data_IF_856070772386
#
_entry.id   IF_856070772386
#
_cell.length_a   1.000
_cell.length_b   1.000
_cell.length_c   1.000
_cell.angle_alpha   90.00
_cell.angle_beta   90.00
_cell.angle_gamma   90.00
#
_symmetry.space_group_name_H-M   'P 1'
#
loop_
_entity.id
_entity.type
_entity.pdbx_description
1 polymer ?
#
# COMPACT_ATOMS: atom_id res chain seq x y z
N UNK A 1 32.99 -12.48 61.93
CA UNK A 1 32.48 -11.61 60.99
C UNK A 1 32.65 -12.02 59.51
N UNK A 2 31.47 -12.38 59.06
CA UNK A 2 31.62 -12.53 57.69
C UNK A 2 31.33 -11.34 57.31
N UNK A 3 31.90 -10.71 55.89
CA UNK A 3 31.51 -9.95 54.81
C UNK A 3 30.38 -9.84 53.89
N UNK A 4 29.45 -9.31 54.08
CA UNK A 4 28.32 -9.24 53.08
C UNK A 4 29.50 -8.70 51.61
N UNK A 5 29.37 -9.06 50.65
CA UNK A 5 29.54 -8.52 49.19
C UNK A 5 28.47 -7.93 48.80
N UNK A 6 28.20 -6.80 48.51
CA UNK A 6 27.30 -6.48 47.70
C UNK A 6 27.61 -6.28 46.30
N UNK A 7 26.94 -7.15 45.25
CA UNK A 7 27.28 -7.02 44.52
C UNK A 7 26.29 -5.99 43.35
N UNK A 8 26.21 -4.81 43.49
CA UNK A 8 25.26 -3.79 42.21
C UNK A 8 25.62 -4.45 41.22
N UNK A 9 24.34 -5.03 40.59
CA UNK A 9 24.00 -5.15 39.15
C UNK A 9 23.70 -3.92 38.15
N UNK A 10 24.88 -3.09 37.55
CA UNK A 10 24.31 -2.33 36.96
C UNK A 10 23.23 -2.67 35.89
N UNK A 11 22.40 -3.15 36.14
CA UNK A 11 21.31 -3.12 34.81
C UNK A 11 21.43 -1.94 33.50
N UNK A 12 22.69 -1.91 32.90
CA UNK A 12 22.60 -0.56 31.37
C UNK A 12 21.45 -1.53 30.49
N UNK A 13 20.24 -1.14 30.80
CA UNK A 13 19.04 -1.15 29.51
C UNK A 13 19.64 -0.43 28.41
N UNK A 14 20.55 -0.30 27.56
CA UNK A 14 20.11 -0.05 26.12
C UNK A 14 18.92 -0.02 25.83
N UNK A 15 18.42 0.80 25.87
CA UNK A 15 17.29 0.84 25.10
C UNK A 15 17.68 1.40 23.26
N UNK A 16 17.75 0.11 22.62
CA UNK A 16 18.11 0.50 20.51
C UNK A 16 16.92 1.80 20.64
N UNK A 17 16.90 2.80 20.67
CA UNK A 17 16.22 3.42 20.35
C UNK A 17 16.33 3.28 18.82
N UNK A 18 15.44 2.78 17.91
CA UNK A 18 15.52 2.50 16.67
C UNK A 18 15.36 3.79 16.06
N UNK A 19 16.01 4.42 15.65
CA UNK A 19 15.99 6.06 14.73
C UNK A 19 15.19 5.64 13.83
N UNK A 20 14.21 6.09 13.76
CA UNK A 20 13.01 5.87 12.84
C UNK A 20 13.68 7.29 12.07
N UNK A 21 13.91 6.98 11.10
CA UNK A 21 14.56 7.49 9.61
C UNK A 21 13.32 7.47 9.15
N UNK A 22 12.61 9.05 8.92
CA UNK A 22 12.43 9.75 8.36
C UNK A 22 12.39 9.58 6.92
N UNK A 23 11.49 8.21 5.95
CA UNK A 23 11.88 7.87 4.64
C UNK A 23 11.47 8.75 4.16
N UNK A 24 12.46 9.32 3.15
CA UNK A 24 12.17 10.23 2.09
C UNK A 24 11.31 10.04 1.53
N UNK A 25 10.21 11.10 0.85
CA UNK A 25 8.82 11.23 -0.05
C UNK A 25 9.26 11.88 -1.04
N UNK A 26 8.68 10.99 -2.30
CA UNK A 26 8.58 11.21 -3.61
C UNK A 26 7.05 11.87 -3.66
N UNK A 27 6.64 12.79 -4.65
CA UNK A 27 5.22 13.79 -4.09
C UNK A 27 4.85 13.26 -5.74
N UNK A 28 4.12 12.73 -6.15
CA UNK A 28 3.78 12.48 -7.45
C UNK A 28 2.39 13.52 -8.18
N UNK A 29 1.30 13.85 -7.43
CA UNK A 29 0.47 14.50 -7.12
C UNK A 29 -0.08 15.09 -5.78
N UNK A 30 -1.25 15.95 -5.66
CA UNK A 30 -1.70 16.45 -4.55
C UNK A 30 -2.31 14.63 -3.36
N UNK A 31 -2.39 13.82 -4.09
CA UNK A 31 -3.22 12.74 -3.24
C UNK A 31 -2.10 11.85 -2.93
N UNK A 32 -1.20 11.50 -4.06
CA UNK A 32 -0.21 10.33 -4.11
C UNK A 32 1.40 10.93 -3.89
N UNK A 33 1.55 9.83 -3.43
CA UNK A 33 3.45 10.10 -3.08
C UNK A 33 4.12 8.40 -3.05
N UNK A 34 5.20 8.28 -2.93
CA UNK A 34 5.88 7.08 -3.00
C UNK A 34 7.23 7.47 -1.96
N UNK A 35 6.86 6.50 -1.12
CA UNK A 35 8.82 6.31 -0.43
C UNK A 35 9.75 6.50 -1.52
N UNK A 36 11.38 6.58 -1.02
CA UNK A 36 12.29 6.84 -1.92
C UNK A 36 12.72 5.48 -1.68
N UNK A 37 12.46 4.70 -2.98
CA UNK A 37 12.90 3.35 -2.70
C UNK A 37 14.33 2.74 -3.52
N UNK A 38 15.43 2.46 -3.37
CA UNK A 38 16.47 1.82 -3.85
C UNK A 38 16.09 0.69 -4.83
N UNK A 39 16.02 0.04 -5.71
CA UNK A 39 16.05 -0.59 -6.41
C UNK A 39 15.95 -2.31 -6.03
N UNK A 40 16.63 -2.13 -5.25
CA UNK A 40 16.49 -3.60 -3.95
C UNK A 40 15.27 -3.72 -3.14
N UNK A 41 15.61 -2.62 -2.73
CA UNK A 41 13.92 -2.53 -2.22
C UNK A 41 12.69 -2.54 -2.74
N UNK A 42 12.75 -2.24 -4.63
CA UNK A 42 11.68 -2.28 -5.24
C UNK A 42 11.47 -4.17 -5.49
N UNK A 43 12.73 -4.37 -5.66
CA UNK A 43 12.51 -5.92 -6.08
C UNK A 43 12.02 -6.94 -4.77
N UNK A 44 12.75 -6.55 -3.75
CA UNK A 44 11.80 -7.56 -2.63
C UNK A 44 10.75 -6.79 -2.07
N UNK A 45 10.08 -6.31 -2.45
CA UNK A 45 8.91 -5.55 -1.70
C UNK A 45 8.20 -4.31 -2.52
N UNK A 46 8.60 -4.43 -3.88
CA UNK A 46 7.63 -3.62 -4.37
C UNK A 46 7.83 -2.38 -5.29
N UNK A 47 7.59 -1.94 -5.62
CA UNK A 47 7.42 -0.25 -5.77
C UNK A 47 6.10 0.45 -5.51
N UNK A 48 6.14 0.76 -4.31
CA UNK A 48 4.95 1.05 -3.67
C UNK A 48 4.52 2.97 -4.37
N UNK A 49 3.39 3.07 -4.04
CA UNK A 49 2.50 3.97 -4.30
C UNK A 49 1.57 4.40 -3.02
N UNK A 50 1.17 5.53 -2.31
CA UNK A 50 0.37 5.92 -1.42
C UNK A 50 -0.42 7.01 -2.08
N UNK A 51 -1.98 6.94 -1.80
CA UNK A 51 -2.65 7.84 -2.36
C UNK A 51 -3.53 8.03 -1.31
N UNK A 52 -3.87 9.35 -0.25
CA UNK A 52 -4.63 9.71 0.61
C UNK A 52 -5.91 10.63 -0.13
N UNK A 53 -6.93 10.22 -0.01
CA UNK A 53 -7.91 10.89 -0.13
C UNK A 53 -9.08 10.79 0.62
N UNK A 54 -8.79 12.33 1.76
CA UNK A 54 -9.33 12.54 3.13
C UNK A 54 -10.87 12.74 2.35
N UNK A 55 -11.73 12.17 3.74
CA UNK A 55 -13.40 12.34 3.66
C UNK A 55 -13.65 11.15 2.51
N UNK A 56 -13.19 10.77 1.60
CA UNK A 56 -13.73 9.62 0.47
C UNK A 56 -14.18 8.31 0.98
N UNK A 57 -14.86 8.14 0.59
CA UNK A 57 -15.61 6.34 0.59
C UNK A 57 -14.47 5.46 -0.47
N UNK A 58 -14.60 4.67 -0.52
CA UNK A 58 -13.96 3.69 -1.50
C UNK A 58 -13.93 3.86 -2.61
N UNK A 59 -15.07 3.84 -2.92
CA UNK A 59 -16.24 3.99 -4.49
C UNK A 59 -15.62 5.74 -4.73
N UNK A 60 -15.74 6.47 -3.83
CA UNK A 60 -15.42 7.95 -4.27
C UNK A 60 -14.04 8.18 -4.63
N UNK A 61 -12.91 7.74 -3.77
CA UNK A 61 -11.88 7.50 -3.87
C UNK A 61 -11.14 6.74 -5.14
N UNK A 62 -11.78 5.90 -5.26
CA UNK A 62 -10.86 4.96 -6.52
C UNK A 62 -11.91 5.16 -7.66
N UNK A 63 -13.10 6.02 -7.84
CA UNK A 63 -13.44 6.76 -9.03
C UNK A 63 -12.94 7.87 -9.46
N UNK A 64 -12.16 8.49 -8.46
CA UNK A 64 -11.19 9.97 -8.94
C UNK A 64 -9.98 9.46 -9.27
N UNK A 65 -9.27 8.61 -8.44
CA UNK A 65 -7.84 7.61 -8.61
C UNK A 65 -7.84 7.44 -10.44
N UNK A 66 -9.11 6.70 -10.72
CA UNK A 66 -9.29 5.86 -11.90
C UNK A 66 -9.49 7.28 -13.23
N UNK A 67 -10.25 8.34 -12.32
CA UNK A 67 -10.42 9.72 -13.40
C UNK A 67 -9.17 10.54 -13.50
N UNK A 68 -8.25 10.48 -12.65
CA UNK A 68 -7.23 11.51 -12.61
C UNK A 68 -5.82 10.69 -13.38
N UNK A 69 -5.74 9.20 -13.17
CA UNK A 69 -4.63 8.62 -13.84
C UNK A 69 -5.10 7.94 -15.29
N UNK A 70 -5.92 7.95 -15.91
CA UNK A 70 -6.78 7.56 -17.20
C UNK A 70 -6.31 5.77 -17.35
N UNK A 71 -6.59 4.99 -15.98
CA UNK A 71 -6.32 3.83 -16.17
C UNK A 71 -7.04 2.72 -17.00
N UNK A 72 -6.65 2.47 -17.81
CA UNK A 72 -7.47 1.87 -19.50
C UNK A 72 -8.06 0.32 -19.04
N UNK A 73 -7.61 -0.03 -17.63
CA UNK A 73 -7.93 -1.84 -17.45
C UNK A 73 -8.63 -1.87 -16.54
N UNK A 74 -8.76 -0.86 -15.90
CA UNK A 74 -9.53 -0.66 -14.54
C UNK A 74 -11.16 -0.35 -14.68
N UNK A 75 -11.98 -0.99 -14.22
CA UNK A 75 -13.56 -0.43 -14.18
C UNK A 75 -13.69 0.98 -13.86
N UNK A 76 -14.61 1.89 -14.46
CA UNK A 76 -14.62 2.90 -14.56
C UNK A 76 -15.72 3.13 -13.17
N UNK A 77 -16.19 1.97 -12.64
CA UNK A 77 -17.85 1.88 -11.52
C UNK A 77 -17.18 0.80 -11.27
N UNK A 78 -16.89 0.70 -9.21
CA UNK A 78 -17.03 -0.52 -8.56
C UNK A 78 -18.09 -0.37 -8.03
N UNK A 79 -18.94 -1.77 -7.33
CA UNK A 79 -20.16 -1.86 -6.41
C UNK A 79 -19.08 -2.42 -5.18
N UNK A 80 -19.39 -2.03 -3.84
CA UNK A 80 -19.31 -2.54 -2.98
C UNK A 80 -19.52 -4.00 -2.83
N UNK A 81 -18.84 -4.39 -2.28
CA UNK A 81 -18.81 -5.93 -1.61
C UNK A 81 -19.35 -6.98 -2.97
N UNK A 82 -19.09 -6.02 -4.52
CA UNK A 82 -19.33 -7.08 -5.45
C UNK A 82 -18.15 -7.46 -5.93
N UNK A 83 -17.35 -8.58 -5.72
CA UNK A 83 -16.19 -9.11 -6.32
C UNK A 83 -16.31 -9.44 -8.09
N UNK A 84 -15.80 -9.32 -8.45
CA UNK A 84 -15.50 -9.19 -10.44
C UNK A 84 -14.01 -9.84 -10.72
N UNK A 85 -14.10 -10.00 -12.13
CA UNK A 85 -13.12 -10.46 -12.87
C UNK A 85 -13.21 -9.76 -14.39
N UNK A 86 -12.34 -9.67 -14.58
CA UNK A 86 -11.91 -8.92 -16.08
C UNK A 86 -10.87 -9.15 -16.94
N UNK A 87 -11.13 -9.88 -17.86
CA UNK A 87 -9.69 -10.08 -18.42
C UNK A 87 -10.01 -9.68 -20.05
N UNK A 88 -8.80 -9.19 -20.33
CA UNK A 88 -8.25 -8.24 -21.78
C UNK A 88 -7.56 -9.21 -22.66
N UNK A 89 -8.29 -9.79 -22.88
CA UNK A 89 -7.40 -11.11 -23.60
C UNK A 89 -6.38 -10.64 -24.91
N UNK A 90 -6.84 -9.55 -25.35
CA UNK A 90 -5.77 -9.20 -27.09
C UNK A 90 -4.55 -8.57 -25.95
N UNK A 91 -4.58 -8.19 -25.14
CA UNK A 91 -3.35 -7.41 -24.23
C UNK A 91 -2.68 -8.06 -23.07
N UNK A 92 -3.14 -9.36 -23.12
CA UNK A 92 -2.64 -10.30 -21.88
C UNK A 92 -2.81 -9.71 -20.40
N UNK A 93 -4.11 -8.90 -20.37
CA UNK A 93 -4.29 -8.13 -18.88
C UNK A 93 -5.44 -9.22 -18.51
N UNK A 94 -5.38 -9.43 -17.08
CA UNK A 94 -6.44 -9.64 -16.19
C UNK A 94 -6.63 -8.85 -15.04
N UNK A 95 -8.09 -8.73 -14.33
CA UNK A 95 -7.70 -7.44 -13.10
C UNK A 95 -8.86 -8.15 -12.38
N UNK A 96 -8.69 -8.28 -11.16
CA UNK A 96 -9.22 -9.46 -10.13
C UNK A 96 -9.84 -8.37 -8.86
N UNK A 97 -11.06 -7.88 -8.93
CA UNK A 97 -11.40 -7.35 -7.49
C UNK A 97 -12.28 -8.39 -6.61
N UNK A 98 -11.20 -7.96 -5.26
CA UNK A 98 -11.87 -8.94 -3.84
C UNK A 98 -12.09 -7.72 -3.02
N UNK A 99 -13.12 -7.60 -2.51
CA UNK A 99 -13.80 -7.27 -1.67
C UNK A 99 -13.82 -8.12 -0.36
N UNK A 100 -13.04 -7.98 0.56
CA UNK A 100 -12.73 -8.21 1.79
C UNK A 100 -14.05 -8.22 2.99
N UNK A 101 -14.40 -6.62 3.05
CA UNK A 101 -15.52 -6.44 3.78
C UNK A 101 -16.02 -4.71 3.06
N UNK A 102 -16.91 -3.95 2.92
CA UNK A 102 -17.54 -2.37 2.76
C UNK A 102 -16.14 -1.95 2.64
N UNK A 103 -15.23 -1.98 3.62
CA UNK A 103 -14.29 -0.72 4.21
C UNK A 103 -12.82 -1.50 3.89
N UNK A 104 -12.81 -2.60 2.85
CA UNK A 104 -11.48 -3.06 2.44
C UNK A 104 -11.76 -3.54 0.84
N UNK A 105 -11.06 -3.62 -0.09
CA UNK A 105 -11.00 -3.99 -1.31
C UNK A 105 -9.96 -3.87 -1.47
N UNK A 106 -9.31 -5.09 -2.54
CA UNK A 106 -7.83 -5.39 -2.73
C UNK A 106 -8.18 -5.81 -4.52
N UNK A 107 -7.33 -4.94 -5.41
CA UNK A 107 -7.45 -4.94 -7.25
C UNK A 107 -6.21 -5.64 -7.37
N UNK A 108 -6.28 -6.95 -7.76
CA UNK A 108 -4.52 -7.44 -8.62
C UNK A 108 -5.17 -7.30 -10.34
N UNK A 109 -4.09 -6.26 -11.14
CA UNK A 109 -3.78 -6.53 -12.51
C UNK A 109 -2.58 -7.54 -12.60
N UNK A 110 -3.07 -8.51 -13.29
CA UNK A 110 -1.85 -9.44 -13.87
C UNK A 110 -1.29 -8.98 -15.32
N UNK A 111 0.03 -8.95 -15.91
CA UNK A 111 0.26 -8.18 -17.30
C UNK A 111 1.52 -9.53 -17.45
N UNK A 112 2.18 -9.45 -18.76
CA UNK A 112 3.00 -10.41 -19.09
C UNK A 112 4.75 -9.78 -18.14
N UNK A 113 4.47 -8.65 -17.72
CA UNK A 113 5.76 -8.56 -16.79
C UNK A 113 5.67 -8.20 -15.39
N UNK A 114 4.79 -8.96 -14.89
CA UNK A 114 4.66 -8.99 -13.49
C UNK A 114 2.74 -8.24 -13.27
N UNK A 115 2.91 -7.89 -11.80
CA UNK A 115 1.40 -7.65 -11.39
C UNK A 115 1.60 -5.69 -10.48
N UNK A 116 0.35 -5.65 -10.34
CA UNK A 116 0.05 -4.55 -9.67
C UNK A 116 -0.90 -4.88 -8.86
N UNK A 117 -0.78 -5.04 -7.08
CA UNK A 117 -2.01 -4.84 -6.25
C UNK A 117 -2.10 -3.41 -5.69
N UNK A 118 -3.51 -3.07 -6.02
CA UNK A 118 -3.94 -1.61 -5.45
C UNK A 118 -4.86 -2.41 -4.19
N UNK A 119 -4.53 -2.13 -2.83
CA UNK A 119 -5.26 -2.20 -1.41
C UNK A 119 -5.99 -0.84 -1.09
N UNK A 120 -7.36 -0.81 -1.65
CA UNK A 120 -7.75 0.60 -0.86
C UNK A 120 -8.74 -0.17 0.76
N UNK A 121 -8.53 0.92 1.43
CA UNK A 121 -8.70 0.85 2.74
C UNK A 121 -9.35 2.19 3.50
N UNK A 122 -10.38 1.87 3.82
CA UNK A 122 -11.51 3.50 4.45
C UNK A 122 -11.48 3.33 5.83
N UNK A 123 -11.29 4.30 6.30
CA UNK A 123 -11.27 4.47 8.21
C UNK A 123 -12.13 6.35 8.03
N UNK A 124 -12.18 5.80 9.41
CA UNK A 124 -13.39 7.36 9.87
C UNK A 124 -12.37 8.93 9.20
N UNK A 125 -11.13 9.11 8.62
CA UNK A 125 -10.43 10.27 7.64
C UNK A 125 -10.67 10.02 6.49
N UNK A 126 -11.11 8.92 5.72
CA UNK A 126 -10.97 8.74 4.35
C UNK A 126 -10.53 7.01 3.84
N UNK A 127 -10.32 7.61 2.35
CA UNK A 127 -9.97 6.25 1.97
C UNK A 127 -8.22 6.41 1.77
N UNK A 128 -7.09 4.81 1.96
CA UNK A 128 -6.44 5.17 1.43
C UNK A 128 -6.16 4.34 0.64
N UNK A 129 -5.38 4.68 -0.98
CA UNK A 129 -4.99 3.45 -2.03
C UNK A 129 -3.84 3.09 -1.92
N UNK A 130 -2.84 1.87 -1.55
CA UNK A 130 -1.84 1.57 -1.22
C UNK A 130 -1.70 0.58 -2.93
N UNK A 131 -0.96 1.25 -3.82
CA UNK A 131 -0.25 0.47 -4.86
C UNK A 131 0.75 -0.14 -4.88
N UNK A 132 0.99 -1.02 -5.30
CA UNK A 132 2.33 -2.01 -5.25
C UNK A 132 2.89 -2.82 -6.64
N UNK A 133 3.95 -1.97 -7.08
CA UNK A 133 3.99 -3.08 -8.74
C UNK A 133 5.10 -4.03 -8.23
N UNK A 134 5.01 -5.36 -8.76
CA UNK A 134 6.09 -6.41 -8.56
C UNK A 134 6.25 -6.46 -9.96
N UNK A 135 7.82 -6.16 -10.55
CA UNK A 135 8.02 -7.00 -11.97
C UNK A 135 8.45 -8.31 -11.43
N UNK A 136 8.39 -9.00 -12.90
CA UNK A 136 8.42 -10.45 -12.77
C UNK A 136 10.44 -10.20 -13.27
#
# INVERSE_FOLDING_TARGET
MKAYLMIVTLLYSSVLLAESKMDKVIVHDKYCSSPEQTMDEVYEHGAITNCIYAGLSITDAYKKYVDEHDEAYLEKVIKVNNNAQKEYTNDAVSVDYNWENPKKLIIEQQFAGGFTEMLLEEDQKGTKITITGHPD
#
